data_IF_659760385362
#
_entry.id   IF_659760385362
#
_cell.length_a   1.000
_cell.length_b   1.000
_cell.length_c   1.000
_cell.angle_alpha   90.00
_cell.angle_beta   90.00
_cell.angle_gamma   90.00
#
_symmetry.space_group_name_H-M   'P 1'
#
loop_
_entity.id
_entity.type
_entity.pdbx_description
1 polymer ?
#
# COMPACT_ATOMS: atom_id res chain seq x y z
N UNK A 1 4.13 -10.96 -7.62
CA UNK A 1 3.84 -10.56 -6.24
C UNK A 1 2.44 -10.14 -5.88
N UNK A 2 2.28 -11.11 -4.54
CA UNK A 2 0.99 -10.85 -4.10
C UNK A 2 0.83 -9.31 -3.37
N UNK A 3 -0.69 -8.98 -3.12
CA UNK A 3 -0.80 -7.82 -2.36
C UNK A 3 -0.27 -7.92 -0.60
N UNK A 4 -0.60 -8.86 0.28
CA UNK A 4 0.00 -9.62 1.21
C UNK A 4 1.66 -9.30 1.21
N UNK A 5 2.15 -9.78 0.27
CA UNK A 5 3.70 -9.36 -0.14
C UNK A 5 3.61 -8.19 -0.28
N UNK A 6 3.73 -7.42 -0.92
CA UNK A 6 3.15 -6.02 -0.54
C UNK A 6 3.53 -5.39 0.27
N UNK A 7 2.33 -6.13 1.51
CA UNK A 7 1.81 -5.15 2.70
C UNK A 7 3.22 -5.60 3.82
N UNK A 8 3.67 -6.65 3.33
CA UNK A 8 5.16 -7.32 4.59
C UNK A 8 6.04 -6.30 3.89
N UNK A 9 6.33 -5.78 2.64
CA UNK A 9 7.32 -5.31 2.18
C UNK A 9 7.59 -3.57 2.57
N UNK A 10 6.24 -2.88 2.76
CA UNK A 10 5.68 -1.88 3.45
C UNK A 10 5.75 -1.93 4.87
N UNK A 11 5.54 -2.91 5.70
CA UNK A 11 5.82 -2.71 7.12
C UNK A 11 7.37 -2.71 7.15
N UNK A 12 7.85 -3.53 6.56
CA UNK A 12 9.43 -4.14 6.30
C UNK A 12 10.38 -2.62 6.33
N UNK A 13 9.50 -2.09 5.07
CA UNK A 13 10.59 -0.66 4.84
C UNK A 13 10.36 0.08 5.62
N UNK A 14 9.10 0.56 6.19
CA UNK A 14 8.39 1.47 6.85
C UNK A 14 9.64 1.37 8.31
N UNK A 15 9.56 0.20 8.98
CA UNK A 15 10.38 -0.39 9.88
C UNK A 15 11.51 0.13 9.91
N UNK A 16 12.22 -0.20 8.59
CA UNK A 16 13.91 -0.01 8.31
C UNK A 16 14.19 1.60 8.38
N UNK A 17 13.50 2.27 7.74
CA UNK A 17 13.19 4.01 7.37
C UNK A 17 12.84 4.36 8.77
N UNK A 18 12.14 4.36 9.88
CA UNK A 18 11.53 4.41 11.03
C UNK A 18 10.49 5.42 10.54
N UNK A 19 9.60 5.68 9.77
CA UNK A 19 8.49 6.23 9.49
C UNK A 19 7.48 6.11 9.57
N UNK A 20 6.70 7.70 9.69
CA UNK A 20 5.39 7.02 10.09
C UNK A 20 3.91 7.21 9.47
N UNK A 21 3.12 6.41 9.71
CA UNK A 21 2.48 6.20 8.73
C UNK A 21 1.52 7.48 7.86
N UNK A 22 1.73 9.00 9.36
CA UNK A 22 1.56 10.37 9.04
C UNK A 22 2.48 11.19 8.18
N UNK A 23 3.57 10.68 7.97
CA UNK A 23 4.32 11.09 7.09
C UNK A 23 4.30 10.72 5.41
N UNK A 24 3.76 9.06 5.65
CA UNK A 24 3.58 8.83 4.30
C UNK A 24 2.45 9.62 3.38
N UNK A 25 1.38 9.77 4.43
CA UNK A 25 0.24 10.70 4.09
C UNK A 25 0.53 11.88 3.68
N UNK A 26 1.44 12.09 4.22
CA UNK A 26 1.36 13.89 4.36
C UNK A 26 2.24 13.91 2.55
N UNK A 27 3.10 12.69 2.39
CA UNK A 27 3.83 13.01 1.30
C UNK A 27 3.37 12.35 -0.07
N UNK A 28 2.10 12.06 -0.40
CA UNK A 28 0.85 11.69 -1.10
C UNK A 28 -0.48 13.16 -0.81
N UNK A 29 -0.62 13.43 0.54
CA UNK A 29 -1.66 14.65 0.49
C UNK A 29 -3.00 13.98 0.56
N UNK A 30 -2.93 12.76 1.96
CA UNK A 30 -3.97 12.10 1.98
C UNK A 30 -4.15 11.87 3.57
N UNK A 31 -5.11 11.65 3.92
CA UNK A 31 -5.34 10.89 5.17
C UNK A 31 -4.88 9.78 5.72
N UNK A 32 -4.29 9.87 6.66
CA UNK A 32 -3.38 8.97 7.92
C UNK A 32 -4.49 6.96 7.27
N UNK A 33 -5.14 7.36 7.78
CA UNK A 33 -6.62 5.89 7.66
C UNK A 33 -6.64 5.67 6.48
N UNK A 34 -6.72 6.11 5.66
CA UNK A 34 -6.81 5.90 3.82
C UNK A 34 -5.76 5.52 3.04
N UNK A 35 -4.75 6.46 3.81
CA UNK A 35 -2.91 6.07 2.95
C UNK A 35 -2.21 4.32 3.99
N UNK A 36 -2.97 4.28 5.32
CA UNK A 36 -3.05 2.82 5.63
C UNK A 36 -3.38 2.12 5.51
N UNK A 37 -5.05 1.82 5.01
CA UNK A 37 -5.70 0.76 4.02
C UNK A 37 -5.26 0.63 2.84
N UNK A 38 -4.68 1.79 1.99
CA UNK A 38 -4.22 1.71 0.58
C UNK A 38 -3.15 0.51 0.74
N UNK A 39 -2.20 0.77 1.80
CA UNK A 39 -0.77 0.35 1.99
C UNK A 39 -1.21 -1.05 2.76
N UNK A 40 -2.17 -1.56 3.28
CA UNK A 40 -2.93 -2.56 3.90
C UNK A 40 -3.54 -3.24 2.55
N UNK A 41 -3.17 -2.93 1.16
CA UNK A 41 -4.39 -3.56 0.49
C UNK A 41 -5.52 -3.43 0.25
N UNK A 42 -6.46 -2.50 0.97
CA UNK A 42 -7.67 -2.16 0.64
C UNK A 42 -7.93 -1.72 -0.17
N UNK A 43 -7.16 -0.75 -0.70
CA UNK A 43 -7.60 0.63 -1.94
C UNK A 43 -6.40 0.49 -2.68
N UNK A 44 -6.80 1.42 -4.00
CA UNK A 44 -5.61 1.14 -5.07
C UNK A 44 -5.10 3.00 -4.74
N UNK A 45 -3.27 2.84 -5.21
CA UNK A 45 -3.06 4.50 -5.16
C UNK A 45 -3.14 4.51 -6.69
N UNK A 46 -3.45 5.48 -6.99
CA UNK A 46 -3.25 6.39 -8.44
C UNK A 46 -1.34 6.39 -8.75
N UNK A 47 -0.88 6.50 -10.16
CA UNK A 47 0.32 6.20 -10.11
C UNK A 47 1.27 7.29 -9.79
N UNK A 48 0.53 8.30 -9.77
CA UNK A 48 1.36 9.22 -9.40
C UNK A 48 2.01 9.35 -7.82
N UNK A 49 0.95 8.73 -6.97
CA UNK A 49 1.05 8.71 -5.56
C UNK A 49 1.93 6.64 -5.42
N UNK A 50 1.60 5.71 -5.93
CA UNK A 50 2.04 4.98 -5.30
C UNK A 50 3.43 4.92 -6.07
N UNK A 51 4.12 5.63 -6.59
CA UNK A 51 5.60 5.84 -7.26
C UNK A 51 6.09 6.53 -6.37
N UNK A 52 5.41 7.59 -5.67
CA UNK A 52 6.07 8.28 -5.06
C UNK A 52 6.34 7.81 -3.39
N UNK A 53 5.52 6.78 -2.87
CA UNK A 53 5.38 5.41 -1.95
C UNK A 53 6.55 4.91 -1.96
N UNK A 54 6.48 4.64 -3.32
CA UNK A 54 7.59 3.38 -3.82
C UNK A 54 9.12 3.92 -3.33
N UNK A 55 9.66 5.35 -3.95
CA UNK A 55 10.09 6.20 -4.05
C UNK A 55 10.66 6.31 -2.20
N UNK A 56 9.57 6.58 -1.35
CA UNK A 56 9.94 6.89 -0.10
C UNK A 56 10.19 5.74 0.79
N UNK A 57 9.58 4.34 0.58
CA UNK A 57 9.92 3.62 1.06
C UNK A 57 10.93 2.52 0.61
N UNK A 58 11.63 2.40 -0.99
CA UNK A 58 12.37 1.99 -1.52
C UNK A 58 11.83 0.69 -2.03
N UNK A 59 10.53 0.58 -2.41
CA UNK A 59 10.20 -0.83 -3.25
C UNK A 59 9.93 -0.87 -4.21
N UNK A 60 10.59 -2.31 -4.79
CA UNK A 60 10.55 -2.46 -6.24
C UNK A 60 9.24 -2.28 -6.76
N UNK A 61 9.72 -1.88 -8.47
CA UNK A 61 9.01 -1.65 -9.52
C UNK A 61 7.24 -2.77 -9.15
N UNK A 62 7.31 -3.64 -9.07
CA UNK A 62 6.52 -4.59 -9.51
C UNK A 62 5.61 -4.50 -7.76
N UNK A 63 6.18 -3.70 -6.75
CA UNK A 63 5.65 -3.55 -5.71
C UNK A 63 3.97 -2.36 -5.87
N UNK A 64 4.79 -1.76 -6.90
CA UNK A 64 4.49 -0.01 -7.14
C UNK A 64 3.20 0.01 -7.94
N UNK A 65 3.89 -1.17 -9.18
CA UNK A 65 2.13 -1.99 -9.70
C UNK A 65 1.48 -2.36 -9.14
N UNK A 66 1.25 -2.88 -8.17
CA UNK A 66 0.98 -3.82 -7.19
C UNK A 66 0.06 -3.00 -7.06
N UNK A 67 0.32 -1.71 -5.89
CA UNK A 67 -0.50 -0.71 -5.34
C UNK A 67 -1.68 -0.01 -6.40
N UNK A 68 -1.17 -0.09 -7.19
CA UNK A 68 -2.65 0.83 -8.60
C UNK A 68 -3.04 -0.39 -8.77
N UNK A 69 -3.00 -1.44 -9.14
CA UNK A 69 -4.55 -2.65 -9.19
C UNK A 69 -5.18 -2.61 -8.45
N UNK A 70 -6.18 -2.47 -8.42
CA UNK A 70 -7.64 -2.76 -7.58
C UNK A 70 -7.33 -4.10 -7.27
N UNK A 71 -7.34 -3.69 -5.94
CA UNK A 71 -7.46 -5.20 -5.22
C UNK A 71 -8.93 -6.03 -5.72
N UNK A 72 -8.42 -7.40 -5.64
CA UNK A 72 -10.06 -8.02 -5.52
C UNK A 72 -10.72 -8.17 -4.24
N UNK A 73 -12.00 -7.11 -3.81
CA UNK A 73 -12.33 -6.83 -2.79
C UNK A 73 -13.33 -7.71 -2.26
N UNK A 74 -13.10 -8.98 -2.07
CA UNK A 74 -13.78 -10.52 -2.02
C UNK A 74 -13.00 -10.63 -0.27
N UNK A 75 -14.12 -9.99 0.69
CA UNK A 75 -13.47 -10.71 1.91
C UNK A 75 -14.40 -12.05 2.54
N UNK A 76 -14.71 -12.91 1.44
CA UNK A 76 -15.56 -13.81 1.67
C UNK A 76 -14.82 -14.78 0.78
N UNK A 77 -14.16 -15.80 1.63
CA UNK A 77 -14.02 -17.62 0.79
C UNK A 77 -14.97 -18.05 0.54
N UNK A 78 -16.44 -17.70 1.30
CA UNK A 78 -17.36 -18.60 1.39
C UNK A 78 -18.86 -17.87 0.49
N UNK A 79 -18.57 -18.88 -0.19
CA UNK A 79 -20.38 -18.26 -0.30
C UNK A 79 -21.47 -18.79 1.07
N UNK A 80 -22.44 -17.75 1.28
CA UNK A 80 -23.23 -17.89 2.28
C UNK A 80 -24.57 -18.72 1.88
N UNK A 81 -24.16 -20.27 2.07
CA UNK A 81 -25.82 -20.84 1.91
C UNK A 81 -27.30 -19.75 2.13
#
# INVERSE_FOLDING_TARGET
MTRDEVTQLILTAKRRKKLSWSALADSIGLSKEWTTAALMGQMTLDEGQATKIGDLLGLPAEAVEQLQVVPYKGSLPTAVP
#
